data_IF_395756318746
#
_entry.id   IF_395756318746
#
_cell.length_a   1.000
_cell.length_b   1.000
_cell.length_c   1.000
_cell.angle_alpha   90.00
_cell.angle_beta   90.00
_cell.angle_gamma   90.00
#
_symmetry.space_group_name_H-M   'P 1'
#
loop_
_entity.id
_entity.type
_entity.pdbx_description
1 polymer ?
#
# COMPACT_ATOMS: atom_id res chain seq x y z
N UNK A 1 -15.39 7.47 6.30
CA UNK A 1 -14.60 6.56 6.43
C UNK A 1 -13.29 6.88 5.57
N UNK A 2 -11.75 6.89 5.79
CA UNK A 2 -10.95 7.11 5.02
C UNK A 2 -10.52 6.51 3.36
N UNK A 3 -10.33 7.61 2.83
CA UNK A 3 -10.12 7.37 1.31
C UNK A 3 -8.78 6.45 1.32
N UNK A 4 -8.81 5.09 0.66
CA UNK A 4 -7.75 4.37 0.59
C UNK A 4 -6.68 4.77 -0.63
N UNK A 5 -5.72 4.61 0.33
CA UNK A 5 -4.70 5.60 -0.61
C UNK A 5 -4.33 5.21 -2.05
N UNK A 6 -3.49 5.96 -2.73
CA UNK A 6 -3.43 5.19 -3.74
C UNK A 6 -2.29 3.86 -3.92
N UNK A 7 -1.21 3.77 -2.57
CA UNK A 7 -0.32 2.91 -2.84
C UNK A 7 -1.10 1.61 -2.35
N UNK A 8 -2.50 1.72 -1.54
CA UNK A 8 -2.99 0.88 -1.12
C UNK A 8 -4.28 0.02 -2.33
N UNK A 9 -3.96 1.00 -3.31
CA UNK A 9 -5.06 0.67 -4.46
C UNK A 9 -3.96 -0.26 -5.55
N UNK A 10 -2.71 0.46 -5.59
CA UNK A 10 -1.80 -0.70 -6.48
C UNK A 10 -0.92 -1.92 -5.73
N UNK A 11 -1.06 -1.72 -4.25
CA UNK A 11 -1.18 -3.13 -3.66
C UNK A 11 -2.41 -4.34 -3.89
N UNK A 12 -3.54 -3.88 -3.56
CA UNK A 12 -4.54 -4.61 -3.64
C UNK A 12 -4.76 -4.80 -5.37
N UNK A 13 -4.22 -4.25 -6.84
CA UNK A 13 -4.00 -4.68 -7.76
C UNK A 13 -3.19 -5.96 -8.07
N UNK A 14 -2.03 -5.63 -7.55
CA UNK A 14 -0.62 -6.74 -7.39
C UNK A 14 -1.24 -8.00 -6.60
N UNK A 15 -1.72 -7.95 -5.33
CA UNK A 15 -2.49 -8.95 -4.29
C UNK A 15 -3.47 -9.80 -4.98
N UNK A 16 -3.99 -8.69 -5.83
CA UNK A 16 -5.28 -9.52 -6.79
C UNK A 16 -4.78 -10.53 -7.64
N UNK A 17 -4.06 -10.04 -8.29
CA UNK A 17 -2.99 -10.89 -9.43
C UNK A 17 -2.80 -11.82 -9.41
N UNK A 18 -1.70 -11.70 -8.08
CA UNK A 18 -1.17 -13.16 -6.90
C UNK A 18 -2.44 -13.64 -6.53
N UNK A 19 -2.99 -13.71 -6.23
CA UNK A 19 -4.64 -14.73 -6.48
C UNK A 19 -5.17 -15.34 -7.24
N UNK A 20 -5.03 -14.36 -8.34
CA UNK A 20 -5.76 -15.38 -9.63
C UNK A 20 -4.38 -15.88 -10.38
N UNK A 21 -3.38 -16.04 -10.00
CA UNK A 21 -2.01 -16.49 -10.28
C UNK A 21 -1.86 -15.90 -11.45
N UNK A 22 -1.20 -14.88 -12.06
CA UNK A 22 -0.96 -13.89 -12.86
C UNK A 22 0.61 -13.55 -12.48
N UNK A 23 0.79 -13.21 -10.84
CA UNK A 23 1.81 -13.00 -10.52
C UNK A 23 2.32 -13.84 -9.17
N UNK A 24 3.35 -14.47 -9.25
CA UNK A 24 4.13 -15.64 -8.05
C UNK A 24 3.84 -14.58 -6.68
N UNK A 25 2.84 -14.90 -5.21
CA UNK A 25 2.79 -14.62 -4.11
C UNK A 25 4.13 -14.37 -3.70
N UNK A 26 5.44 -14.43 -4.10
CA UNK A 26 6.84 -14.45 -3.58
C UNK A 26 7.06 -12.94 -4.21
N UNK A 27 6.65 -12.75 -5.46
CA UNK A 27 7.10 -11.27 -5.65
C UNK A 27 6.34 -9.91 -4.71
N UNK A 28 5.34 -10.40 -3.82
CA UNK A 28 4.54 -9.54 -3.22
C UNK A 28 5.37 -8.79 -1.72
N UNK A 29 5.04 -7.84 -1.39
CA UNK A 29 6.13 -7.01 -0.63
C UNK A 29 5.17 -6.41 0.15
N UNK A 30 5.46 -6.42 1.67
CA UNK A 30 4.56 -5.92 2.58
C UNK A 30 3.24 -5.38 2.08
N UNK A 31 2.47 -4.43 2.36
CA UNK A 31 1.02 -4.45 1.98
C UNK A 31 0.48 -5.26 1.46
N UNK A 32 0.74 -5.51 0.00
CA UNK A 32 -0.02 -6.50 -0.92
C UNK A 32 0.38 -8.05 -0.56
N UNK A 33 1.30 -8.32 0.59
CA UNK A 33 1.09 -9.51 0.78
C UNK A 33 -0.06 -9.81 1.64
N UNK A 34 0.26 -9.20 2.65
CA UNK A 34 -0.72 -8.94 4.00
C UNK A 34 -2.62 -8.93 3.06
N UNK A 35 -2.89 -8.11 2.07
CA UNK A 35 -3.79 -7.79 1.50
C UNK A 35 -3.73 -9.18 0.75
N UNK A 36 -2.94 -10.18 -0.11
CA UNK A 36 -3.43 -10.86 -0.53
C UNK A 36 -4.14 -12.58 0.46
N UNK A 37 -3.27 -12.42 1.67
CA UNK A 37 -3.57 -13.26 2.52
C UNK A 37 -4.85 -12.88 3.61
N UNK A 38 -5.42 -12.01 3.85
CA UNK A 38 -6.11 -11.32 5.02
C UNK A 38 -7.11 -10.98 4.10
N UNK A 39 -7.09 -10.57 2.74
CA UNK A 39 -8.55 -10.28 1.75
C UNK A 39 -8.95 -10.95 1.11
N UNK A 40 -10.46 -11.17 0.06
CA UNK A 40 -10.89 -12.35 -0.42
C UNK A 40 -10.74 -11.36 -2.00
N UNK A 41 -10.48 -12.47 -3.09
CA UNK A 41 -10.45 -11.46 -4.37
C UNK A 41 -11.81 -10.69 -4.64
N UNK A 42 -12.51 -10.78 -4.54
CA UNK A 42 -13.82 -9.64 -4.06
C UNK A 42 -13.07 -8.30 -3.50
N UNK A 43 -12.68 -8.61 -2.35
CA UNK A 43 -12.57 -7.36 -1.67
C UNK A 43 -11.18 -6.69 -2.92
N UNK A 44 -10.10 -7.25 -2.93
CA UNK A 44 -9.02 -6.60 -3.49
C UNK A 44 -9.55 -6.15 -4.79
N UNK A 45 -10.44 -6.66 -5.70
CA UNK A 45 -10.70 -6.58 -7.00
C UNK A 45 -11.14 -5.04 -6.80
N UNK A 46 -12.80 -5.00 -5.50
CA UNK A 46 -13.11 -4.09 -5.56
C UNK A 46 -12.06 -2.48 -4.99
N UNK A 47 -10.89 -2.45 -4.31
CA UNK A 47 -10.00 -2.23 -3.88
C UNK A 47 -9.36 -1.16 -5.31
N UNK A 48 -8.89 -2.15 -6.15
CA UNK A 48 -7.86 -2.21 -7.20
C UNK A 48 -8.90 -1.10 -8.30
N UNK A 49 -10.59 -1.75 -8.13
CA UNK A 49 -11.14 -0.70 -9.86
C UNK A 49 -11.60 0.29 -8.83
N UNK A 50 -11.28 0.98 -7.67
CA UNK A 50 -11.57 2.60 -7.35
C UNK A 50 -10.74 3.37 -7.92
N UNK A 51 -11.75 4.37 -8.21
CA UNK A 51 -11.51 5.92 -9.09
C UNK A 51 -10.19 6.61 -8.68
N UNK A 52 -9.08 5.96 -8.96
CA UNK A 52 -7.83 6.50 -8.91
C UNK A 52 -7.94 8.43 -9.02
N UNK A 53 -8.63 9.18 -9.65
CA UNK A 53 -8.93 10.75 -9.62
C UNK A 53 -8.99 11.38 -8.30
N UNK A 54 -9.72 10.64 -7.19
CA UNK A 54 -9.74 11.27 -6.23
C UNK A 54 -9.40 11.26 -4.55
N UNK A 55 -8.46 9.93 -5.13
CA UNK A 55 -7.83 9.43 -3.88
C UNK A 55 -6.24 10.18 -3.39
N UNK A 56 -6.31 10.40 -2.18
CA UNK A 56 -4.56 10.92 -1.78
C UNK A 56 -3.96 9.82 -1.84
N UNK A 57 -2.66 10.65 -2.21
CA UNK A 57 -1.31 9.57 -2.41
C UNK A 57 -1.06 8.64 -1.01
N UNK A 58 -1.10 8.92 -0.16
CA UNK A 58 -1.13 8.47 1.36
C UNK A 58 -2.51 8.40 2.26
N UNK A 59 -2.28 7.30 2.95
CA UNK A 59 -4.36 7.58 3.83
C UNK A 59 -3.04 8.31 5.10
N UNK A 60 -4.04 9.67 5.71
CA UNK A 60 -3.80 10.45 6.72
C UNK A 60 -2.30 11.12 6.79
N UNK A 61 -2.40 12.37 6.80
CA UNK A 61 -1.06 13.03 6.87
C UNK A 61 0.08 13.20 8.43
N UNK A 62 1.08 12.85 7.79
CA UNK A 62 2.16 13.55 8.79
C UNK A 62 3.09 13.63 7.72
N UNK A 63 3.55 15.07 7.76
CA UNK A 63 5.03 15.60 7.31
C UNK A 63 5.97 15.16 8.38
N UNK A 64 6.26 13.95 8.52
CA UNK A 64 7.78 13.61 8.82
C UNK A 64 8.40 13.83 8.19
N UNK A 65 9.15 14.55 7.81
CA UNK A 65 10.56 15.06 7.19
C UNK A 65 10.96 16.54 7.86
N UNK A 66 12.16 15.68 8.08
CA UNK A 66 13.82 17.03 9.20
C UNK A 66 13.04 17.14 10.69
N UNK A 67 13.39 16.66 10.98
CA UNK A 67 14.54 17.32 12.03
C UNK A 67 15.37 16.19 12.23
N UNK A 68 16.74 16.43 11.29
CA UNK A 68 18.00 15.94 11.58
C UNK A 68 18.80 15.73 12.91
N UNK A 69 18.59 14.63 13.37
CA UNK A 69 19.58 14.60 14.73
C UNK A 69 20.89 13.49 14.36
N UNK A 70 21.89 14.74 13.92
CA UNK A 70 23.01 14.76 13.95
C UNK A 70 24.05 15.48 15.25
N UNK A 71 24.01 14.50 16.34
CA UNK A 71 24.82 15.13 17.42
C UNK A 71 26.42 13.90 17.00
N UNK A 72 27.06 15.09 16.63
CA UNK A 72 28.55 14.32 16.25
C UNK A 72 29.16 14.92 17.91
N UNK A 73 29.92 13.51 17.90
CA UNK A 73 30.55 13.21 19.38
C UNK A 73 31.32 14.69 19.81
N UNK A 74 31.41 14.63 20.97
CA UNK A 74 31.92 15.49 21.83
C UNK A 74 33.77 15.51 21.79
N UNK A 75 34.27 16.50 21.27
CA UNK A 75 35.79 16.72 21.81
C UNK A 75 36.23 16.63 23.13
#
# INVERSE_FOLDING_TARGET
MPAKSKKQQMAAGAALAAKRGEAPKKSLKGASKSMAESMSEKQLEELAHTKRKKLPKRAGGSKSSSRKSSSKSKK
#
